data_IF_202154484015
#
_entry.id   IF_202154484015
#
_cell.length_a   1.000
_cell.length_b   1.000
_cell.length_c   1.000
_cell.angle_alpha   90.00
_cell.angle_beta   90.00
_cell.angle_gamma   90.00
#
_symmetry.space_group_name_H-M   'P 1'
#
loop_
_entity.id
_entity.type
_entity.pdbx_description
1 polymer ?
#
# COMPACT_ATOMS: atom_id res chain seq x y z
N UNK A 1 -25.41 18.06 33.89
CA UNK A 1 -25.89 17.55 32.42
C UNK A 1 -25.53 18.36 31.41
N UNK A 2 -24.70 17.84 30.69
CA UNK A 2 -23.86 18.12 29.13
C UNK A 2 -24.86 17.44 28.43
N UNK A 3 -25.68 18.57 27.44
CA UNK A 3 -26.32 18.36 26.12
C UNK A 3 -25.09 17.73 25.31
N UNK A 4 -25.57 16.26 25.18
CA UNK A 4 -25.13 15.71 24.07
C UNK A 4 -25.50 16.56 22.41
N UNK A 5 -24.57 17.03 22.11
CA UNK A 5 -24.91 17.53 20.35
C UNK A 5 -24.78 16.38 19.74
N UNK A 6 -25.97 15.95 19.51
CA UNK A 6 -26.68 15.25 18.10
C UNK A 6 -25.61 15.79 17.00
N UNK A 7 -24.85 14.82 16.47
CA UNK A 7 -23.52 14.91 15.37
C UNK A 7 -24.93 15.61 14.07
N UNK A 8 -24.43 16.39 13.53
CA UNK A 8 -25.19 17.18 12.53
C UNK A 8 -24.88 16.32 11.53
N UNK A 9 -26.25 15.59 10.22
CA UNK A 9 -25.70 14.48 9.52
C UNK A 9 -24.91 15.49 8.31
N UNK A 10 -23.45 14.85 8.64
CA UNK A 10 -22.64 14.50 7.61
C UNK A 10 -22.94 14.29 6.42
N UNK A 11 -22.46 15.33 5.51
CA UNK A 11 -22.66 15.72 3.72
C UNK A 11 -21.93 14.11 3.44
N UNK A 12 -22.74 14.07 2.68
CA UNK A 12 -22.50 12.56 1.68
C UNK A 12 -21.06 12.49 0.89
N UNK A 13 -20.81 14.04 0.83
CA UNK A 13 -19.60 14.33 -0.01
C UNK A 13 -19.04 15.97 0.86
N UNK A 14 -18.01 15.43 1.45
CA UNK A 14 -17.18 16.88 2.43
C UNK A 14 -16.88 17.68 1.02
N UNK A 15 -17.41 19.01 1.60
CA UNK A 15 -16.44 20.33 0.97
C UNK A 15 -15.38 20.76 0.88
N UNK A 16 -14.64 20.45 0.13
CA UNK A 16 -13.02 21.49 0.24
C UNK A 16 -13.41 22.63 1.85
N UNK A 17 -12.41 22.48 2.93
CA UNK A 17 -12.74 23.78 3.91
C UNK A 17 -12.37 24.99 3.01
N UNK A 18 -11.69 25.12 2.11
CA UNK A 18 -11.17 26.68 1.39
C UNK A 18 -11.22 26.82 0.12
N UNK A 19 -11.29 27.82 -1.12
CA UNK A 19 -11.58 28.00 -2.35
C UNK A 19 -10.01 26.75 -2.87
N UNK A 20 -10.37 26.93 -4.06
CA UNK A 20 -9.36 26.43 -4.89
C UNK A 20 -7.83 27.65 -4.69
N UNK A 21 -6.88 26.88 -4.42
CA UNK A 21 -5.54 27.83 -4.83
C UNK A 21 -5.14 28.29 -5.87
N UNK A 22 -5.51 29.40 -6.22
CA UNK A 22 -4.87 30.13 -7.44
C UNK A 22 -3.23 29.54 -7.75
N UNK A 23 -2.63 29.13 -8.88
CA UNK A 23 -1.65 28.59 -9.10
C UNK A 23 -0.19 29.54 -8.60
N UNK A 24 -0.67 30.56 -8.73
CA UNK A 24 0.80 31.45 -8.08
C UNK A 24 0.67 31.14 -6.58
N UNK A 25 -0.53 31.21 -5.84
CA UNK A 25 -0.33 31.00 -4.42
C UNK A 25 0.10 29.05 -3.92
N UNK A 26 0.17 28.25 -5.04
CA UNK A 26 0.75 27.14 -4.78
C UNK A 26 2.05 27.08 -5.20
N UNK A 27 2.65 27.82 -5.96
CA UNK A 27 4.07 28.04 -6.02
C UNK A 27 4.24 29.07 -4.72
N UNK A 28 3.95 30.09 -4.21
CA UNK A 28 4.41 30.61 -2.58
C UNK A 28 4.70 30.21 -1.83
N UNK A 29 3.48 29.03 -1.69
CA UNK A 29 3.17 28.34 -0.65
C UNK A 29 4.15 27.18 -0.38
N UNK A 30 5.09 26.92 -1.61
CA UNK A 30 6.34 25.61 -1.73
C UNK A 30 7.23 26.04 -1.57
N UNK A 31 7.88 25.87 -0.92
CA UNK A 31 9.68 25.69 -0.23
C UNK A 31 10.32 24.59 -0.09
N UNK A 32 11.73 24.67 -0.36
CA UNK A 32 12.41 23.56 -0.04
C UNK A 32 12.19 22.65 0.75
N UNK A 33 11.59 23.11 2.26
CA UNK A 33 11.43 22.03 3.07
C UNK A 33 10.48 20.95 2.62
N UNK A 34 8.55 21.84 2.23
CA UNK A 34 7.63 20.90 1.55
C UNK A 34 8.70 19.94 0.52
N UNK A 35 8.92 20.79 -0.85
CA UNK A 35 9.79 19.68 -1.78
C UNK A 35 10.43 18.71 -1.39
N UNK A 36 11.23 18.85 -0.21
CA UNK A 36 11.99 18.24 0.41
C UNK A 36 10.70 16.63 1.19
N UNK A 37 9.86 17.11 1.67
CA UNK A 37 9.11 16.06 2.03
C UNK A 37 8.50 15.51 1.29
N UNK A 38 8.10 16.30 0.21
CA UNK A 38 7.62 15.21 -1.55
C UNK A 38 8.48 14.20 -1.86
N UNK A 39 9.28 14.64 -2.17
CA UNK A 39 10.41 13.57 -2.66
C UNK A 39 10.70 12.62 -2.11
N UNK A 40 11.26 13.09 -0.47
CA UNK A 40 10.91 11.73 0.70
C UNK A 40 9.87 10.74 0.21
N UNK A 41 8.34 11.76 0.39
CA UNK A 41 7.17 10.63 -0.03
C UNK A 41 7.51 9.74 -0.88
N UNK A 42 7.99 9.92 -2.07
CA UNK A 42 8.14 9.70 -3.50
C UNK A 42 9.09 8.41 -3.24
N UNK A 43 10.24 8.71 -2.82
CA UNK A 43 11.34 8.04 -2.44
C UNK A 43 11.06 6.92 -1.71
N UNK A 44 10.31 7.02 -0.86
CA UNK A 44 9.55 5.68 0.09
C UNK A 44 8.65 5.05 -0.92
N UNK A 45 7.96 5.25 -1.34
CA UNK A 45 6.68 4.53 -2.61
C UNK A 45 7.98 4.15 -3.42
N UNK A 46 8.29 4.08 -3.71
CA UNK A 46 9.20 3.95 -5.26
C UNK A 46 10.48 3.27 -4.88
N UNK A 47 10.94 3.05 -3.86
CA UNK A 47 11.66 1.79 -3.34
C UNK A 47 11.20 0.18 -2.58
N UNK A 48 11.33 0.09 -1.51
CA UNK A 48 10.23 -0.94 -0.70
C UNK A 48 8.92 -1.23 -1.25
N UNK A 49 8.09 -0.44 -1.33
CA UNK A 49 6.82 -0.78 -1.75
C UNK A 49 6.85 -1.28 -3.23
N UNK A 50 7.33 -0.61 -4.15
CA UNK A 50 7.66 -1.46 -5.77
C UNK A 50 8.18 -2.86 -5.94
N UNK A 51 9.15 -2.80 -5.23
CA UNK A 51 9.56 -4.29 -4.79
C UNK A 51 8.53 -5.65 -4.48
N UNK A 52 7.42 -4.92 -3.64
CA UNK A 52 6.68 -6.51 -2.97
C UNK A 52 6.06 -6.25 -4.72
N UNK A 53 5.74 -5.24 -5.74
CA UNK A 53 4.93 -5.29 -6.87
C UNK A 53 5.64 -6.37 -7.66
N UNK A 54 6.98 -5.88 -7.91
CA UNK A 54 7.86 -7.04 -8.39
C UNK A 54 8.08 -8.55 -8.06
N UNK A 55 8.08 -8.33 -6.63
CA UNK A 55 8.40 -9.53 -6.10
C UNK A 55 6.52 -10.50 -6.40
N UNK A 56 5.77 -10.32 -5.91
CA UNK A 56 4.29 -10.71 -6.48
C UNK A 56 4.15 -11.06 -8.05
N UNK A 57 4.28 -10.15 -8.44
CA UNK A 57 4.41 -10.22 -10.05
C UNK A 57 4.87 -11.14 -10.65
N UNK A 58 6.63 -11.22 -10.20
CA UNK A 58 7.51 -12.03 -11.33
C UNK A 58 7.04 -13.30 -10.46
N UNK A 59 6.72 -13.63 -8.92
CA UNK A 59 5.66 -14.93 -8.91
C UNK A 59 4.85 -15.48 -9.25
N UNK A 60 4.11 -14.86 -9.72
CA UNK A 60 2.75 -15.09 -10.05
C UNK A 60 2.68 -15.16 -12.08
N UNK A 61 4.36 -14.84 -12.21
CA UNK A 61 4.26 -15.10 -14.21
C UNK A 61 4.07 -13.72 -14.42
N UNK A 62 3.47 -12.72 -14.44
CA UNK A 62 3.32 -11.78 -15.22
C UNK A 62 4.29 -11.20 -15.99
N UNK A 63 4.31 -11.09 -17.06
CA UNK A 63 5.31 -10.18 -17.90
C UNK A 63 5.94 -8.59 -17.52
N UNK A 64 7.10 -8.41 -18.24
CA UNK A 64 7.66 -7.11 -17.62
C UNK A 64 6.50 -6.17 -17.94
N UNK A 65 6.21 -6.43 -19.32
CA UNK A 65 5.05 -5.13 -19.86
C UNK A 65 3.97 -5.51 -18.75
N UNK A 66 3.47 -6.25 -18.24
CA UNK A 66 2.51 -5.78 -17.12
C UNK A 66 2.67 -5.61 -16.08
N UNK A 67 4.04 -5.78 -15.58
CA UNK A 67 4.62 -5.46 -14.28
C UNK A 67 5.09 -3.94 -14.51
N UNK A 68 5.40 -3.58 -15.81
CA UNK A 68 5.36 -2.17 -15.92
C UNK A 68 4.24 -1.31 -15.89
N UNK A 69 2.78 -1.50 -16.88
CA UNK A 69 1.69 -1.31 -16.69
C UNK A 69 0.99 -1.10 -15.17
N UNK A 70 1.33 -2.53 -14.32
CA UNK A 70 1.09 -1.99 -12.79
C UNK A 70 1.73 -0.72 -12.18
N UNK A 71 2.81 -0.91 -12.43
CA UNK A 71 4.05 0.39 -11.73
C UNK A 71 3.28 1.82 -12.14
N UNK A 72 2.88 1.58 -13.97
CA UNK A 72 2.27 3.16 -13.85
C UNK A 72 1.20 3.22 -13.50
N UNK A 73 0.37 2.37 -13.47
CA UNK A 73 -1.07 2.30 -12.70
C UNK A 73 -1.19 3.15 -11.14
N UNK A 74 -0.34 2.69 -9.97
CA UNK A 74 0.24 2.89 -9.09
C UNK A 74 0.89 3.87 -8.69
N UNK A 75 1.82 4.42 -9.59
CA UNK A 75 2.42 5.65 -9.51
C UNK A 75 1.62 6.79 -10.58
N UNK A 76 1.58 6.70 -11.99
CA UNK A 76 1.06 8.16 -12.54
C UNK A 76 -0.47 8.28 -12.36
N UNK A 77 -1.12 7.52 -12.36
CA UNK A 77 -2.60 7.78 -12.18
C UNK A 77 -2.83 8.01 -10.75
N UNK A 78 -2.15 7.17 -9.80
CA UNK A 78 -2.53 7.90 -8.29
C UNK A 78 -1.37 9.27 -8.12
N UNK A 79 -0.21 9.53 -8.93
CA UNK A 79 -0.08 10.60 -8.65
C UNK A 79 -0.81 11.91 -9.35
N UNK A 80 -1.67 11.39 -9.96
CA UNK A 80 -2.65 12.68 -11.08
C UNK A 80 -3.64 12.56 -9.56
N UNK A 81 -4.06 11.80 -9.41
CA UNK A 81 -5.09 12.04 -7.95
C UNK A 81 -4.70 12.86 -6.67
N UNK A 82 -3.61 12.26 -6.74
CA UNK A 82 -2.69 13.13 -5.51
C UNK A 82 -2.46 14.16 -5.87
N UNK A 83 -2.14 15.02 -7.15
CA UNK A 83 -2.27 16.29 -7.17
C UNK A 83 -3.40 16.80 -7.03
N UNK A 84 -4.50 16.12 -7.90
CA UNK A 84 -5.46 17.12 -7.70
C UNK A 84 -6.37 17.09 -6.19
N UNK A 85 -6.12 15.95 -5.47
CA UNK A 85 -6.56 16.23 -3.97
C UNK A 85 -6.37 16.84 -3.42
N UNK A 86 -4.86 16.53 -3.43
CA UNK A 86 -4.13 18.14 -2.95
C UNK A 86 -4.38 19.73 -2.74
N UNK A 87 -4.17 19.81 -3.90
CA UNK A 87 -4.85 20.92 -4.42
C UNK A 87 -6.24 21.53 -3.80
N UNK A 88 -7.04 20.57 -4.52
CA UNK A 88 -8.60 20.94 -4.00
C UNK A 88 -8.77 21.04 -2.17
N UNK A 89 -8.44 19.93 -1.74
CA UNK A 89 -8.52 20.43 -0.29
C UNK A 89 -7.75 20.64 0.15
N UNK A 90 -6.65 21.06 0.02
CA UNK A 90 -5.44 21.74 0.55
C UNK A 90 -4.88 20.98 1.46
N UNK A 91 -4.56 19.56 1.88
CA UNK A 91 -4.28 18.49 2.73
C UNK A 91 -3.61 17.96 1.68
N UNK A 92 -2.64 17.28 2.96
CA UNK A 92 -1.55 16.71 2.15
C UNK A 92 -2.26 15.19 2.16
N UNK A 93 -2.91 14.88 0.79
CA UNK A 93 -3.87 13.46 0.22
C UNK A 93 -2.93 12.62 -0.77
N UNK A 94 -1.78 11.99 -0.02
CA UNK A 94 -1.43 10.95 -0.77
C UNK A 94 -2.10 10.25 -1.36
N UNK A 95 -2.30 9.41 -2.79
CA UNK A 95 -2.99 8.34 -2.63
C UNK A 95 -2.00 7.72 -3.41
N UNK A 96 -1.90 6.21 -3.12
CA UNK A 96 -1.21 5.53 -3.74
C UNK A 96 -1.97 3.84 -4.14
N UNK A 97 -1.14 2.69 -3.88
CA UNK A 97 -1.82 1.72 -4.02
C UNK A 97 -1.33 0.57 -2.55
N UNK A 98 -2.69 -0.01 -2.03
CA UNK A 98 -2.74 -1.22 -1.10
C UNK A 98 -1.31 -2.08 -1.10
N UNK A 99 -0.64 -1.91 -0.01
CA UNK A 99 0.42 -2.84 -0.06
C UNK A 99 0.73 -3.98 0.44
N UNK A 100 -0.99 -4.39 1.31
CA UNK A 100 -1.31 -5.45 1.79
C UNK A 100 -2.19 -6.04 1.11
N UNK A 101 -2.83 -5.46 0.34
CA UNK A 101 -3.85 -5.74 -0.94
C UNK A 101 -2.49 -6.41 -2.09
N UNK A 102 -1.94 -6.01 -2.58
CA UNK A 102 -0.62 -6.51 -3.35
C UNK A 102 -0.02 -7.19 -2.95
N UNK A 103 -0.02 -7.72 -1.69
CA UNK A 103 0.93 -9.24 -1.07
C UNK A 103 -0.20 -10.06 -1.03
N UNK A 104 -1.46 -9.85 -1.25
CA UNK A 104 -2.76 -11.01 -1.17
C UNK A 104 -3.04 -11.66 -2.44
N UNK A 105 -2.52 -10.69 -3.49
CA UNK A 105 -3.04 -11.42 -4.96
C UNK A 105 -1.31 -12.38 -4.91
N UNK A 106 -0.37 -12.55 -4.48
CA UNK A 106 0.36 -13.45 -4.67
C UNK A 106 0.40 -14.62 -4.83
N UNK A 107 -0.48 -15.00 -3.47
CA UNK A 107 -1.47 -16.55 -3.68
C UNK A 107 -2.02 -17.05 -4.23
N UNK A 108 -2.64 -15.97 -4.49
CA UNK A 108 -4.00 -16.10 -5.61
C UNK A 108 -3.63 -16.14 -7.35
N UNK A 109 -2.55 -15.76 -7.52
CA UNK A 109 -1.76 -15.71 -9.01
C UNK A 109 -0.99 -17.31 -8.82
N UNK A 110 -1.47 -18.15 -7.70
CA UNK A 110 -0.83 -19.65 -7.87
C UNK A 110 -1.87 -20.35 -8.19
N UNK A 111 -3.12 -19.86 -8.67
CA UNK A 111 -4.27 -20.72 -9.22
C UNK A 111 -4.99 -19.61 -9.30
N UNK A 112 -5.60 -18.55 -9.73
CA UNK A 112 -6.28 -17.71 -10.26
C UNK A 112 -5.15 -17.28 -11.36
N UNK A 113 -6.02 -17.37 -12.81
CA UNK A 113 -5.37 -16.76 -13.89
C UNK A 113 -5.69 -15.23 -13.95
N UNK A 114 -4.39 -14.38 -14.31
CA UNK A 114 -4.56 -12.86 -14.10
C UNK A 114 -5.15 -12.41 -14.28
N UNK A 115 -6.58 -12.64 -15.60
CA UNK A 115 -7.68 -11.72 -16.24
C UNK A 115 -8.13 -11.97 -15.01
N UNK A 116 -8.89 -12.95 -14.35
CA UNK A 116 -10.03 -13.40 -12.99
C UNK A 116 -9.08 -11.99 -11.72
N UNK A 117 -7.88 -12.18 -11.37
CA UNK A 117 -7.38 -11.38 -10.26
C UNK A 117 -7.77 -9.90 -10.72
N UNK A 118 -7.98 -9.39 -11.75
CA UNK A 118 -8.12 -7.94 -12.71
C UNK A 118 -10.15 -7.64 -12.32
N UNK A 119 -10.50 -8.76 -12.77
CA UNK A 119 -11.69 -8.99 -12.59
C UNK A 119 -12.46 -8.89 -10.84
N UNK A 120 -10.97 -9.15 -10.23
CA UNK A 120 -11.98 -8.90 -8.27
C UNK A 120 -11.71 -7.43 -8.24
N UNK A 121 -10.32 -6.59 -8.80
CA UNK A 121 -9.67 -5.28 -8.75
C UNK A 121 -11.10 -4.11 -9.12
N UNK A 122 -11.52 -4.70 -10.19
CA UNK A 122 -13.08 -4.02 -10.36
C UNK A 122 -14.08 -4.06 -9.78
N UNK A 123 -13.89 -4.99 -9.52
CA UNK A 123 -15.42 -5.39 -8.45
C UNK A 123 -14.62 -4.38 -7.17
N UNK A 124 -13.58 -4.78 -6.33
CA UNK A 124 -13.24 -4.03 -5.22
C UNK A 124 -13.37 -2.56 -5.47
N UNK A 125 -13.05 -2.24 -6.76
CA UNK A 125 -13.31 -0.27 -6.79
C UNK A 125 -14.40 0.10 -6.62
N UNK A 126 -15.91 -0.64 -7.51
CA UNK A 126 -17.08 -1.02 -7.20
C UNK A 126 -17.61 -0.69 -6.07
N UNK A 127 -17.39 -1.99 -5.58
CA UNK A 127 -17.45 -1.76 -3.93
C UNK A 127 -17.40 -0.85 -2.94
N UNK A 128 -16.20 -0.25 -3.20
CA UNK A 128 -15.37 1.04 -2.90
C UNK A 128 -16.36 1.88 -3.20
N UNK A 129 -16.59 2.36 -4.40
CA UNK A 129 -17.35 2.98 -4.75
C UNK A 129 -18.68 3.53 -4.22
N UNK A 130 -19.44 2.27 -4.50
CA UNK A 130 -20.54 2.08 -3.52
C UNK A 130 -20.70 2.52 -2.16
N UNK A 131 -19.79 1.59 -0.94
CA UNK A 131 -19.69 2.34 0.23
C UNK A 131 -19.36 3.82 0.36
N UNK A 132 -18.79 4.49 -0.43
CA UNK A 132 -18.29 6.00 -0.43
C UNK A 132 -19.64 6.88 -0.51
N UNK A 133 -19.75 6.27 -1.98
CA UNK A 133 -21.18 6.71 -2.14
C UNK A 133 -22.34 6.70 -0.85
N UNK A 134 -22.78 5.74 -0.75
CA UNK A 134 -23.74 5.74 0.29
C UNK A 134 -23.55 6.00 1.68
N UNK A 135 -22.39 6.18 1.90
CA UNK A 135 -22.11 6.85 3.19
C UNK A 135 -22.09 5.78 4.25
N UNK A 136 -21.70 4.79 4.00
CA UNK A 136 -21.69 2.85 4.46
C UNK A 136 -20.06 2.61 5.40
N UNK A 137 -19.29 3.65 4.63
CA UNK A 137 -18.01 3.09 4.86
C UNK A 137 -17.33 3.21 6.10
N UNK A 138 -18.16 4.40 6.97
CA UNK A 138 -17.65 4.23 8.65
C UNK A 138 -18.22 3.16 9.19
N UNK A 139 -19.66 2.33 8.83
CA UNK A 139 -20.39 1.56 9.20
C UNK A 139 -20.02 0.11 9.09
N UNK A 140 -19.05 -0.07 7.74
CA UNK A 140 -18.94 -1.45 7.30
C UNK A 140 -17.05 -1.25 7.98
N UNK A 141 -16.09 -0.26 8.19
CA UNK A 141 -15.30 -0.43 8.63
C UNK A 141 -15.40 -0.90 10.07
N UNK A 142 -16.31 -0.84 10.88
CA UNK A 142 -16.35 -1.26 12.22
C UNK A 142 -17.00 -2.10 12.55
N UNK A 143 -17.76 -3.54 11.53
CA UNK A 143 -18.16 -4.75 11.46
C UNK A 143 -16.91 -5.50 11.85
N UNK A 144 -16.04 -5.14 11.31
CA UNK A 144 -14.39 -6.41 11.75
C UNK A 144 -13.72 -5.99 12.90
N UNK A 145 -13.09 -6.42 13.39
CA UNK A 145 -12.70 -5.73 14.49
C UNK A 145 -10.83 -5.68 13.52
N UNK A 146 -10.45 -5.00 14.07
CA UNK A 146 -8.53 -4.26 13.56
C UNK A 146 -7.88 -5.20 14.26
N UNK A 147 -7.70 -6.30 15.37
CA UNK A 147 -7.10 -7.36 15.32
C UNK A 147 -7.41 -8.50 14.58
N UNK A 148 -8.34 -8.89 14.19
CA UNK A 148 -8.35 -9.70 13.48
C UNK A 148 -8.11 -9.51 12.18
N UNK A 149 -8.24 -8.06 11.52
CA UNK A 149 -7.36 -8.37 10.03
C UNK A 149 -6.44 -7.75 10.26
N UNK A 150 -5.36 -7.15 11.36
CA UNK A 150 -3.89 -7.09 11.34
C UNK A 150 -3.47 -8.66 11.53
N UNK A 151 -4.21 -9.63 12.28
CA UNK A 151 -3.69 -11.33 11.93
C UNK A 151 -3.61 -11.51 10.47
N UNK A 152 -4.48 -11.67 9.80
CA UNK A 152 -4.50 -11.68 8.28
C UNK A 152 -3.38 -10.73 7.56
N UNK A 153 -2.85 -9.81 8.17
CA UNK A 153 -2.23 -9.00 7.42
C UNK A 153 -0.67 -9.57 8.05
N UNK A 154 -0.65 -9.88 9.25
CA UNK A 154 1.13 -10.38 10.02
C UNK A 154 0.84 -11.52 8.92
N UNK A 155 0.05 -12.39 8.73
CA UNK A 155 0.23 -14.19 8.26
C UNK A 155 0.41 -13.76 6.78
N UNK A 156 -0.21 -12.76 5.86
CA UNK A 156 0.33 -12.76 4.57
C UNK A 156 1.65 -12.09 4.70
N UNK A 157 2.36 -10.96 5.43
CA UNK A 157 3.55 -10.57 5.44
C UNK A 157 4.93 -11.36 5.70
N UNK A 158 4.62 -12.06 6.65
CA UNK A 158 5.51 -13.00 7.34
C UNK A 158 6.04 -13.63 6.29
N UNK A 159 5.98 -13.76 5.13
CA UNK A 159 6.35 -14.31 3.92
C UNK A 159 7.73 -13.41 3.30
N UNK A 160 7.40 -12.33 3.43
CA UNK A 160 8.54 -11.29 3.14
C UNK A 160 10.12 -11.39 4.43
N UNK A 161 9.27 -11.45 5.60
CA UNK A 161 10.18 -11.93 6.42
C UNK A 161 11.01 -12.77 6.33
N UNK A 162 10.56 -13.80 6.06
CA UNK A 162 11.09 -15.25 5.86
C UNK A 162 12.06 -15.12 4.56
N UNK A 163 11.51 -14.83 3.28
CA UNK A 163 12.22 -14.81 1.96
C UNK A 163 13.17 -13.82 2.10
N UNK A 164 12.77 -12.74 3.26
CA UNK A 164 14.54 -11.69 3.46
C UNK A 164 15.70 -12.71 4.07
N UNK A 165 15.33 -13.82 4.83
CA UNK A 165 16.29 -14.47 5.45
C UNK A 165 16.90 -15.80 4.93
N UNK A 166 15.80 -16.05 4.04
CA UNK A 166 16.51 -17.32 2.92
C UNK A 166 17.43 -16.81 1.84
N UNK A 167 17.23 -15.57 1.63
CA UNK A 167 17.67 -15.01 0.26
C UNK A 167 19.14 -14.46 0.74
N UNK A 168 18.92 -14.29 2.75
CA UNK A 168 20.44 -13.93 2.93
C UNK A 168 21.25 -15.27 2.61
N UNK A 169 20.49 -16.73 3.11
CA UNK A 169 21.57 -17.75 2.92
C UNK A 169 21.83 -17.92 1.84
N UNK A 170 20.71 -17.58 0.60
CA UNK A 170 21.05 -18.03 -0.97
C UNK A 170 21.75 -17.38 -1.55
N UNK A 171 22.01 -16.37 -1.30
CA UNK A 171 22.98 -14.87 -1.85
C UNK A 171 23.78 -13.90 -1.21
N UNK A 172 24.49 -14.45 -0.07
CA UNK A 172 25.18 -14.15 0.87
C UNK A 172 25.91 -12.74 0.64
N UNK A 173 26.50 -12.72 -0.89
CA UNK A 173 27.23 -11.34 -1.06
C UNK A 173 26.31 -10.22 -1.79
N UNK A 174 25.09 -10.49 -2.10
CA UNK A 174 24.14 -9.42 -2.62
C UNK A 174 23.36 -8.77 -1.06
N UNK A 175 22.66 -9.84 -0.17
CA UNK A 175 22.09 -10.24 1.03
C UNK A 175 22.39 -9.74 1.65
N UNK A 176 23.81 -9.71 2.31
CA UNK A 176 24.36 -9.32 3.41
C UNK A 176 24.71 -8.11 3.69
N UNK A 177 25.06 -7.45 2.66
CA UNK A 177 25.86 -5.98 2.86
C UNK A 177 24.30 -4.86 2.95
N UNK A 178 23.28 -5.35 2.19
CA UNK A 178 22.13 -4.95 2.48
C UNK A 178 21.38 -4.73 3.39
N UNK A 179 21.39 -6.11 4.15
CA UNK A 179 20.87 -5.81 5.46
C UNK A 179 22.02 -5.37 6.54
N UNK A 180 23.13 -5.55 6.54
CA UNK A 180 24.19 -4.82 7.38
C UNK A 180 23.31 -3.38 7.57
N UNK A 181 23.96 -2.56 6.11
CA UNK A 181 23.73 -1.30 5.79
C UNK A 181 22.08 -0.97 6.50
N UNK A 182 21.19 -1.52 5.89
CA UNK A 182 19.98 -1.43 6.76
C UNK A 182 19.83 -1.25 8.29
N UNK A 183 20.65 -1.96 9.12
CA UNK A 183 20.63 -2.18 10.45
C UNK A 183 21.43 -1.34 10.75
N UNK A 184 22.42 -0.58 10.42
CA UNK A 184 23.51 0.38 10.97
C UNK A 184 22.78 1.51 11.11
N UNK A 185 22.21 1.82 9.65
CA UNK A 185 21.14 3.49 9.45
C UNK A 185 19.96 3.19 10.53
N UNK A 186 19.30 2.07 10.52
CA UNK A 186 18.52 1.78 11.75
C UNK A 186 18.97 2.45 12.78
N UNK A 187 19.64 1.70 13.68
CA UNK A 187 20.60 2.10 14.61
C UNK A 187 21.35 3.27 14.75
N UNK A 188 21.43 4.14 14.32
CA UNK A 188 22.02 5.03 13.97
C UNK A 188 21.44 6.09 13.62
N UNK A 189 20.20 6.82 14.81
CA UNK A 189 19.72 8.14 14.20
C UNK A 189 19.87 9.23 13.58
N UNK A 190 21.63 9.66 14.06
CA UNK A 190 21.87 10.87 13.17
C UNK A 190 21.94 10.43 11.46
N UNK A 191 22.67 9.34 11.60
CA UNK A 191 23.07 9.13 9.61
C UNK A 191 21.79 8.64 9.24
N UNK A 192 20.91 7.69 10.04
CA UNK A 192 19.49 7.27 9.29
C UNK A 192 18.28 8.89 9.09
N UNK A 193 18.77 10.05 9.73
CA UNK A 193 17.87 11.01 9.26
C UNK A 193 18.27 11.84 7.93
N UNK A 194 19.86 11.71 7.47
CA UNK A 194 20.19 11.85 6.08
C UNK A 194 20.07 10.96 5.12
N UNK A 195 19.93 9.55 5.46
CA UNK A 195 19.99 8.52 4.37
C UNK A 195 18.68 7.42 5.13
N UNK A 196 17.87 7.48 4.62
CA UNK A 196 16.75 6.49 5.20
C UNK A 196 17.22 4.89 4.48
N UNK A 197 17.22 4.14 5.76
CA UNK A 197 17.93 3.13 5.79
C UNK A 197 17.47 2.19 4.42
N UNK A 198 16.21 2.00 4.26
CA UNK A 198 16.02 1.56 2.79
C UNK A 198 16.69 2.13 1.78
N UNK A 199 17.10 3.19 1.62
CA UNK A 199 17.90 3.70 0.61
C UNK A 199 19.23 3.60 0.45
N UNK A 200 20.08 3.20 1.86
CA UNK A 200 21.42 2.68 2.01
C UNK A 200 20.98 1.51 1.64
N UNK A 201 20.04 0.64 1.85
CA UNK A 201 19.95 -0.95 1.46
C UNK A 201 20.06 -1.22 -0.04
N UNK A 202 19.33 -0.32 -0.62
CA UNK A 202 19.15 0.15 -2.35
C UNK A 202 20.80 -0.07 -3.00
N UNK A 203 21.32 1.51 -2.29
CA UNK A 203 22.32 1.56 -3.30
C UNK A 203 23.86 0.31 -2.81
N UNK A 204 23.60 0.07 -1.49
CA UNK A 204 24.92 -0.85 -1.25
C UNK A 204 24.24 -2.09 -2.14
N UNK A 205 23.31 -2.53 -2.24
CA UNK A 205 23.00 -3.89 -2.82
C UNK A 205 23.04 -3.66 -4.47
N UNK A 206 22.73 -2.62 -4.80
CA UNK A 206 23.26 -2.15 -6.74
C UNK A 206 24.57 -2.14 -6.90
N UNK A 207 25.26 -1.75 -5.75
CA UNK A 207 26.76 -1.81 -5.89
C UNK A 207 27.46 -3.46 -6.06
N UNK A 208 26.90 -3.91 -4.44
CA UNK A 208 27.05 -5.57 -4.69
C UNK A 208 26.91 -6.17 -5.90
N UNK A 209 25.11 -6.32 -6.31
CA UNK A 209 25.11 -6.58 -8.18
C UNK A 209 26.11 -5.97 -9.19
N UNK A 210 26.66 -5.17 -8.83
CA UNK A 210 27.58 -4.26 -9.90
C UNK A 210 28.61 -5.23 -9.92
N UNK A 211 29.30 -5.21 -8.38
CA UNK A 211 30.85 -5.85 -8.49
C UNK A 211 30.86 -7.40 -8.35
N UNK A 212 29.39 -7.71 -8.51
CA UNK A 212 29.60 -9.00 -8.66
C UNK A 212 29.45 -10.08 -9.97
N UNK A 213 29.24 -8.86 -11.26
CA UNK A 213 28.83 -8.92 -12.27
C UNK A 213 27.71 -9.57 -12.52
N UNK A 214 26.69 -9.69 -12.28
CA UNK A 214 25.10 -10.44 -12.18
C UNK A 214 24.15 -9.54 -12.47
N UNK A 215 24.52 -8.10 -13.02
CA UNK A 215 23.92 -6.95 -13.28
C UNK A 215 23.35 -7.33 -15.09
N UNK A 216 22.23 -8.02 -15.37
CA UNK A 216 21.64 -8.71 -16.94
C UNK A 216 20.69 -7.72 -17.27
N UNK A 217 20.70 -6.70 -17.93
CA UNK A 217 20.09 -5.88 -18.31
C UNK A 217 19.17 -6.21 -19.37
N UNK A 218 19.54 -7.70 -20.10
CA UNK A 218 19.02 -7.87 -20.96
C UNK A 218 19.24 -7.03 -22.79
N UNK A 219 17.90 -7.76 -23.72
CA UNK A 219 18.36 -6.86 -24.97
C UNK A 219 17.99 -5.32 -24.50
N UNK A 220 18.82 -4.39 -25.25
CA UNK A 220 17.99 -3.02 -25.15
C UNK A 220 16.70 -2.52 -25.35
N UNK A 221 15.92 -2.29 -24.58
CA UNK A 221 14.30 -2.32 -24.49
C UNK A 221 13.87 -1.01 -25.56
N UNK A 222 13.53 -1.18 -26.06
CA UNK A 222 12.94 -0.25 -27.27
C UNK A 222 11.85 0.98 -26.31
N UNK A 223 11.80 0.31 -25.06
CA UNK A 223 10.60 1.71 -24.57
C UNK A 223 11.14 2.09 -23.25
N UNK A 224 11.38 3.35 -23.72
CA UNK A 224 11.53 4.22 -21.54
C UNK A 224 10.45 4.41 -21.07
N UNK A 225 9.43 5.26 -22.23
CA UNK A 225 7.82 4.96 -21.49
C UNK A 225 7.17 4.47 -21.53
N UNK A 226 6.11 4.73 -20.73
CA UNK A 226 5.63 3.46 -20.30
C UNK A 226 4.31 3.50 -21.31
N UNK A 227 4.28 2.50 -22.07
CA UNK A 227 2.71 1.73 -22.94
C UNK A 227 1.63 1.03 -21.74
N UNK A 228 1.05 1.38 -21.44
CA UNK A 228 0.50 0.62 -20.02
C UNK A 228 -1.00 -0.02 -20.89
N UNK A 229 -0.39 -1.42 -20.66
CA UNK A 229 -1.35 -2.74 -21.07
C UNK A 229 -2.80 -2.42 -20.19
N UNK A 230 -3.71 -2.57 -21.11
CA UNK A 230 -4.84 -2.75 -21.16
C UNK A 230 -5.12 -4.14 -20.99
N UNK A 231 -5.91 -4.06 -19.73
CA UNK A 231 -6.52 -5.52 -19.21
C UNK A 231 -8.03 -5.33 -19.59
N UNK A 232 -8.13 -6.85 -19.66
CA UNK A 232 -9.90 -7.29 -19.84
C UNK A 232 -10.46 -8.24 -18.67
N UNK A 233 -10.92 -7.66 -18.21
CA UNK A 233 -11.13 -8.53 -16.87
C UNK A 233 -12.01 -9.83 -17.19
N UNK A 234 -11.88 -10.93 -16.51
CA UNK A 234 -13.10 -12.13 -16.63
C UNK A 234 -13.32 -12.09 -14.88
N UNK A 235 -14.66 -12.77 -15.02
CA UNK A 235 -15.59 -12.54 -13.89
C UNK A 235 -15.77 -14.07 -13.15
N UNK A 236 -14.80 -14.29 -12.04
CA UNK A 236 -14.77 -15.88 -11.93
C UNK A 236 -15.26 -15.44 -10.34
N UNK A 237 -16.51 -16.38 -9.73
CA UNK A 237 -17.29 -16.49 -8.42
C UNK A 237 -15.52 -16.40 -7.38
N UNK A 238 -15.00 -17.41 -7.37
CA UNK A 238 -13.58 -17.89 -7.26
C UNK A 238 -13.11 -16.31 -6.47
N UNK A 239 -12.39 -15.66 -7.61
CA UNK A 239 -11.68 -14.28 -7.43
C UNK A 239 -12.73 -13.68 -6.88
N UNK A 240 -14.10 -13.41 -6.82
CA UNK A 240 -14.79 -12.12 -6.30
C UNK A 240 -14.84 -12.59 -4.68
N UNK A 241 -15.17 -13.79 -4.10
CA UNK A 241 -14.94 -13.94 -3.24
C UNK A 241 -13.56 -13.87 -2.43
N UNK A 242 -12.64 -14.68 -2.74
CA UNK A 242 -11.07 -14.66 -2.45
C UNK A 242 -10.54 -12.95 -2.43
N UNK A 243 -10.36 -12.19 -3.15
CA UNK A 243 -10.16 -10.84 -3.19
C UNK A 243 -10.60 -9.58 -2.84
N UNK A 244 -11.63 -9.75 -3.23
CA UNK A 244 -13.07 -8.29 -3.31
C UNK A 244 -12.84 -8.06 -1.76
N UNK A 245 -13.23 -8.57 -0.79
CA UNK A 245 -13.59 -8.88 0.26
C UNK A 245 -12.09 -7.97 1.20
N UNK A 246 -11.20 -8.60 0.97
CA UNK A 246 -10.10 -8.87 1.99
C UNK A 246 -9.43 -7.43 1.32
N UNK A 247 -9.57 -7.63 -0.33
CA UNK A 247 -8.94 -6.00 -0.96
C UNK A 247 -9.56 -4.84 -0.29
N UNK A 248 -10.90 -4.70 -0.38
CA UNK A 248 -11.67 -3.57 0.45
C UNK A 248 -11.10 -3.52 1.66
N UNK A 249 -11.18 -4.72 2.46
CA UNK A 249 -10.75 -4.29 3.59
C UNK A 249 -9.34 -3.96 4.15
N UNK A 250 -8.33 -4.26 3.10
CA UNK A 250 -6.76 -3.73 3.18
C UNK A 250 -6.55 -2.25 2.88
N UNK A 251 -7.96 -2.11 1.80
CA UNK A 251 -8.38 -0.29 1.01
C UNK A 251 -8.44 0.55 2.56
N UNK A 252 -9.96 0.15 2.49
CA UNK A 252 -10.77 0.84 3.86
C UNK A 252 -9.99 0.47 5.08
N UNK A 253 -9.90 -0.37 5.57
CA UNK A 253 -9.38 -0.70 7.25
C UNK A 253 -8.02 -0.13 7.63
N UNK A 254 -7.31 -0.81 6.54
CA UNK A 254 -5.92 -0.38 7.01
C UNK A 254 -5.15 0.10 6.87
N UNK A 255 -5.53 0.42 5.47
CA UNK A 255 -4.49 2.08 4.55
C UNK A 255 -5.00 3.52 4.89
N UNK A 256 -6.77 3.39 3.97
CA UNK A 256 -7.07 4.42 4.41
C UNK A 256 -7.50 5.19 6.16
N UNK A 257 -7.84 4.00 6.79
CA UNK A 257 -8.40 4.12 8.37
C UNK A 257 -6.49 4.82 8.97
N UNK A 258 -5.48 4.21 8.36
CA UNK A 258 -3.93 5.02 9.08
C UNK A 258 -4.02 5.95 8.39
N UNK A 259 -4.11 6.17 7.05
CA UNK A 259 -3.91 7.83 6.34
C UNK A 259 -4.48 8.72 7.05
N UNK A 260 -6.36 8.21 7.48
CA UNK A 260 -6.99 9.38 8.45
C UNK A 260 -6.15 9.96 9.65
N UNK A 261 -6.06 8.68 10.45
CA UNK A 261 -5.30 8.31 11.63
C UNK A 261 -4.00 9.70 11.43
N UNK A 262 -3.14 9.62 10.86
CA UNK A 262 -1.68 10.13 10.57
C UNK A 262 -2.52 11.90 9.99
N UNK A 263 -3.23 11.51 9.06
CA UNK A 263 -4.01 13.13 8.92
C UNK A 263 -4.15 13.88 10.04
N UNK A 264 -5.18 13.38 10.84
CA UNK A 264 -5.86 13.99 12.48
C UNK A 264 -4.33 14.40 12.94
N UNK A 265 -4.05 13.71 13.49
CA UNK A 265 -2.67 13.61 14.32
C UNK A 265 -1.93 15.02 13.67
N UNK A 266 -1.98 15.35 12.42
CA UNK A 266 -0.96 16.26 12.30
C UNK A 266 -1.65 17.41 12.07
N UNK A 267 -3.44 17.82 12.13
CA UNK A 267 -4.40 18.24 12.89
C UNK A 267 -4.96 18.45 11.45
N UNK A 268 -5.05 17.84 10.52
CA UNK A 268 -5.99 18.10 9.32
C UNK A 268 -7.16 17.55 9.06
N UNK A 269 -8.04 17.60 8.55
CA UNK A 269 -9.65 17.35 8.54
C UNK A 269 -10.05 16.57 7.83
N UNK A 270 -9.66 15.23 7.52
CA UNK A 270 -9.64 14.21 6.30
C UNK A 270 -10.91 13.67 6.10
N UNK A 271 -11.39 14.27 4.50
CA UNK A 271 -12.31 13.86 4.32
C UNK A 271 -12.48 12.52 3.70
N UNK A 272 -13.37 12.00 4.62
CA UNK A 272 -13.56 10.33 4.67
C UNK A 272 -14.52 9.40 3.59
N UNK A 273 -15.34 9.95 3.25
CA UNK A 273 -16.49 9.73 2.31
C UNK A 273 -15.82 10.03 1.01
N UNK A 274 -15.09 11.16 0.29
CA UNK A 274 -14.50 12.07 -0.61
C UNK A 274 -13.23 11.17 -0.59
N UNK A 275 -12.73 10.33 0.06
CA UNK A 275 -11.38 9.77 -0.11
C UNK A 275 -11.83 8.42 -0.28
N UNK A 276 -13.36 7.88 -0.09
CA UNK A 276 -13.03 6.39 -0.24
C UNK A 276 -13.62 6.28 -1.44
N UNK A 277 -14.34 7.48 -1.64
CA UNK A 277 -15.39 7.59 -3.17
C UNK A 277 -14.04 7.66 -4.45
N UNK A 278 -12.80 8.57 -4.20
CA UNK A 278 -11.58 8.67 -5.05
C UNK A 278 -10.94 7.44 -4.98
N UNK A 279 -10.71 6.21 -4.16
CA UNK A 279 -10.33 5.18 -4.00
C UNK A 279 -10.77 4.31 -4.79
N UNK A 280 -12.36 4.32 -4.94
CA UNK A 280 -13.52 3.34 -5.44
C UNK A 280 -13.57 4.02 -7.13
N UNK A 281 -13.54 5.31 -7.19
CA UNK A 281 -13.49 5.59 -9.06
C UNK A 281 -12.07 5.01 -9.33
N UNK A 282 -10.99 5.51 -8.83
CA UNK A 282 -9.50 5.49 -9.12
C UNK A 282 -9.01 4.03 -9.07
N UNK A 283 -9.44 3.10 -8.33
CA UNK A 283 -9.06 1.61 -8.66
C UNK A 283 -9.98 1.04 -9.95
N UNK A 284 -10.50 1.62 -10.33
CA UNK A 284 -11.20 1.15 -11.19
C UNK A 284 -10.66 1.21 -12.78
N UNK A 285 -10.04 2.88 -13.08
CA UNK A 285 -8.71 3.29 -14.12
C UNK A 285 -7.69 2.64 -13.27
N UNK A 286 -7.46 2.21 -12.07
CA UNK A 286 -5.83 1.49 -12.36
C UNK A 286 -5.98 0.06 -12.45
N UNK A 287 -7.33 -0.82 -12.52
CA UNK A 287 -7.61 -1.93 -13.16
C UNK A 287 -7.49 -1.98 -14.55
N UNK A 288 -7.96 -1.29 -15.14
CA UNK A 288 -7.79 -1.06 -16.29
C UNK A 288 -6.55 -1.59 -17.08
N UNK A 289 -5.57 -1.02 -16.28
CA UNK A 289 -3.99 -1.31 -16.67
C UNK A 289 -3.58 -2.19 -15.89
N UNK A 290 -4.04 -3.03 -14.90
CA UNK A 290 -3.58 -4.01 -14.22
C UNK A 290 -3.17 -3.71 -12.61
N UNK A 291 -3.08 -2.64 -12.35
CA UNK A 291 -2.97 -1.83 -10.84
C UNK A 291 -3.54 -2.40 -9.94
N UNK A 292 -3.49 -2.87 -8.73
CA UNK A 292 -4.18 -3.38 -7.46
C UNK A 292 -4.80 -1.66 -7.03
N UNK A 293 -6.17 -1.97 -6.10
CA UNK A 293 -6.61 -1.23 -5.62
C UNK A 293 -5.75 0.30 -5.01
N UNK A 294 -6.42 1.33 -5.45
CA UNK A 294 -5.66 3.00 -5.01
C UNK A 294 -6.26 2.96 -3.11
N UNK A 295 -5.62 3.68 -2.29
CA UNK A 295 -6.18 3.72 -1.24
C UNK A 295 -5.16 5.22 -0.91
N UNK A 296 -5.56 5.76 0.38
CA UNK A 296 -4.95 7.11 1.07
C UNK A 296 -3.96 6.16 2.08
N UNK A 297 -2.70 6.36 1.72
CA UNK A 297 -1.01 6.04 2.45
C UNK A 297 -0.82 6.63 3.51
N UNK A 298 -1.39 6.05 4.51
CA UNK A 298 -0.56 6.02 6.00
C UNK A 298 0.89 7.08 6.35
N UNK A 299 2.14 6.28 5.60
CA UNK A 299 3.31 6.13 5.76
C UNK A 299 3.96 7.64 4.98
N UNK A 300 3.07 7.68 3.65
CA UNK A 300 3.64 8.52 3.04
C UNK A 300 2.70 10.24 3.51
N UNK A 301 1.35 9.84 3.77
CA UNK A 301 1.01 11.23 4.44
C UNK A 301 1.73 11.64 5.42
N UNK A 302 2.39 10.39 6.81
CA UNK A 302 3.21 11.05 7.59
C UNK A 302 4.53 11.79 7.39
N UNK A 303 5.02 11.82 6.32
CA UNK A 303 6.55 11.80 5.82
C UNK A 303 5.98 13.47 4.97
N UNK A 304 4.77 13.60 4.30
CA UNK A 304 4.51 14.83 3.61
C UNK A 304 3.87 15.95 5.04
N UNK A 305 3.45 15.36 6.24
CA UNK A 305 3.44 16.96 7.11
C UNK A 305 3.78 16.84 7.82
N UNK A 306 5.50 16.19 8.31
CA UNK A 306 6.50 15.46 9.51
C UNK A 306 6.95 16.97 9.72
N UNK A 307 6.60 18.55 9.06
CA UNK A 307 7.50 19.24 8.95
C UNK A 307 6.78 20.38 8.54
N UNK A 308 7.00 21.77 8.65
CA UNK A 308 6.36 23.08 8.70
C UNK A 308 5.60 23.63 9.00
N UNK A 309 4.41 24.55 8.21
CA UNK A 309 3.74 25.02 8.40
C UNK A 309 2.04 24.16 7.95
N UNK A 310 1.30 23.49 8.99
CA UNK A 310 -0.09 22.69 8.33
C UNK A 310 -0.91 23.19 7.29
N UNK A 311 -1.16 24.51 7.02
CA UNK A 311 -1.55 25.05 5.86
C UNK A 311 -0.90 24.87 4.38
N UNK A 312 0.30 24.79 4.41
CA UNK A 312 1.42 24.31 3.43
C UNK A 312 1.80 22.96 3.43
N UNK A 313 1.22 22.05 3.79
CA UNK A 313 1.49 20.76 3.61
C UNK A 313 1.34 20.27 2.30
N UNK A 314 0.15 21.06 2.15
CA UNK A 314 -0.52 20.28 0.43
C UNK A 314 0.36 20.47 -0.46
N UNK A 315 1.17 21.49 -0.28
CA UNK A 315 2.11 21.59 -1.59
C UNK A 315 3.14 20.12 -1.50
N UNK A 316 3.85 19.93 -0.41
CA UNK A 316 4.27 18.75 -0.27
C UNK A 316 3.64 17.43 -0.55
N UNK A 317 2.41 17.21 -0.74
CA UNK A 317 1.71 16.34 -1.56
C UNK A 317 1.48 16.43 -3.05
N UNK A 318 1.19 17.67 -3.86
CA UNK A 318 1.56 18.17 -5.13
C UNK A 318 3.06 17.58 -5.65
N UNK A 319 4.30 18.08 -5.12
CA UNK A 319 5.29 17.65 -5.78
C UNK A 319 5.59 16.34 -5.82
N UNK A 320 5.33 15.84 -4.60
CA UNK A 320 5.28 14.03 -4.09
C UNK A 320 4.24 13.70 -5.94
N UNK A 321 3.41 13.57 -5.89
CA UNK A 321 2.57 13.29 -6.93
C UNK A 321 2.38 13.91 -8.47
N UNK A 322 3.52 14.87 -8.60
CA UNK A 322 4.28 15.26 -9.42
C UNK A 322 5.57 14.57 -9.88
N UNK A 323 6.31 14.04 -8.46
CA UNK A 323 7.44 13.12 -9.13
C UNK A 323 6.81 11.49 -9.40
N UNK A 324 5.89 11.54 -8.72
CA UNK A 324 5.12 10.14 -8.98
C UNK A 324 4.57 9.53 -10.06
N UNK A 325 4.06 11.10 -10.96
CA UNK A 325 4.06 10.80 -12.71
C UNK A 325 4.60 10.57 -13.66
N UNK A 326 6.21 11.35 -12.63
CA UNK A 326 7.06 10.93 -13.85
C UNK A 326 7.60 9.77 -13.72
N UNK A 327 7.61 9.38 -12.29
CA UNK A 327 8.05 7.73 -12.29
C UNK A 327 7.73 6.74 -12.77
N UNK A 328 6.41 6.66 -12.45
CA UNK A 328 5.21 6.15 -13.24
C UNK A 328 5.58 6.00 -14.95
N UNK A 329 5.73 7.06 -15.87
CA UNK A 329 5.77 7.59 -16.70
C UNK A 329 7.19 6.68 -17.16
N UNK A 330 7.71 6.67 -16.43
CA UNK A 330 9.35 5.72 -16.54
C UNK A 330 9.42 4.87 -15.88
N UNK A 331 8.40 3.91 -15.76
CA UNK A 331 8.16 2.31 -15.51
C UNK A 331 8.68 1.42 -16.07
N UNK A 332 8.75 1.31 -17.13
CA UNK A 332 9.73 0.26 -17.94
C UNK A 332 10.79 0.08 -17.60
N UNK A 333 11.84 1.64 -17.54
CA UNK A 333 12.72 1.66 -17.13
C UNK A 333 13.65 1.18 -15.53
N UNK A 334 12.30 1.51 -14.75
CA UNK A 334 13.23 1.05 -13.47
C UNK A 334 12.73 -0.30 -13.19
N UNK A 335 11.11 -1.09 -13.81
CA UNK A 335 11.11 -2.27 -14.06
C UNK A 335 11.98 -3.39 -14.70
N UNK A 336 12.49 -2.89 -15.33
CA UNK A 336 13.91 -3.20 -16.26
C UNK A 336 14.93 -3.21 -15.27
N UNK A 337 15.15 -2.38 -14.64
CA UNK A 337 16.83 -1.97 -14.01
C UNK A 337 16.43 -3.03 -13.01
N UNK A 338 15.39 -3.11 -12.32
CA UNK A 338 15.29 -3.83 -10.98
C UNK A 338 15.25 -5.45 -11.27
N UNK A 339 14.59 -6.11 -12.29
CA UNK A 339 14.22 -7.27 -12.73
C UNK A 339 15.65 -7.27 -13.30
N UNK A 340 16.70 -7.13 -13.78
CA UNK A 340 18.64 -7.11 -14.32
C UNK A 340 18.76 -7.21 -12.94
N UNK A 341 18.62 -7.45 -11.76
CA UNK A 341 19.36 -7.73 -10.72
C UNK A 341 18.77 -9.44 -9.75
N UNK A 342 19.77 -9.73 -9.38
CA UNK A 342 19.15 -11.04 -9.31
C UNK A 342 17.87 -11.16 -7.65
N UNK A 343 17.40 -12.06 -7.69
CA UNK A 343 16.02 -12.10 -6.93
C UNK A 343 15.88 -11.81 -5.82
N UNK A 344 17.29 -12.36 -5.15
CA UNK A 344 17.67 -12.05 -3.78
C UNK A 344 17.47 -10.42 -3.55
N UNK A 345 18.42 -9.76 -4.12
CA UNK A 345 18.02 -8.25 -4.08
C UNK A 345 16.77 -7.80 -4.16
N UNK A 346 16.01 -7.96 -4.84
CA UNK A 346 14.35 -7.61 -4.53
C UNK A 346 13.98 -8.55 -3.57
N UNK A 347 13.96 -9.33 -3.23
CA UNK A 347 13.29 -10.31 -1.71
C UNK A 347 13.88 -9.44 -0.64
N UNK A 348 15.39 -9.05 -0.74
CA UNK A 348 15.55 -8.54 0.56
C UNK A 348 15.70 -6.80 0.35
N UNK A 349 15.11 -6.19 -0.39
CA UNK A 349 14.12 -4.88 -0.53
C UNK A 349 12.95 -5.05 -0.12
N UNK A 350 11.97 -5.87 -0.86
CA UNK A 350 10.72 -5.84 -0.17
C UNK A 350 10.58 -6.35 1.30
N UNK A 351 11.45 -7.43 1.74
CA UNK A 351 11.28 -7.65 2.98
C UNK A 351 12.06 -6.94 3.86
N UNK A 352 12.65 -5.84 3.43
CA UNK A 352 13.18 -4.75 4.74
C UNK A 352 12.36 -4.25 4.45
N UNK A 353 11.47 -3.87 3.78
CA UNK A 353 10.78 -2.64 3.75
C UNK A 353 9.53 -2.97 4.05
N UNK A 354 8.72 -4.29 4.38
CA UNK A 354 8.30 -4.87 5.02
C UNK A 354 7.98 -4.73 6.54
N UNK A 355 9.37 -5.13 7.04
CA UNK A 355 9.55 -5.67 8.42
C UNK A 355 8.71 -4.25 9.38
N UNK A 356 8.46 -3.08 9.68
CA UNK A 356 8.03 -2.63 10.26
C UNK A 356 6.39 -2.61 10.25
N UNK A 357 6.33 -2.84 8.94
CA UNK A 357 5.03 -3.56 8.54
C UNK A 357 4.22 -4.46 9.28
N UNK A 358 4.85 -5.52 9.37
CA UNK A 358 4.87 -7.11 9.62
C UNK A 358 4.97 -6.67 11.35
N UNK A 359 6.19 -5.91 11.89
CA UNK A 359 5.90 -5.55 13.19
C UNK A 359 4.79 -4.79 14.00
N UNK A 360 4.46 -3.71 13.10
CA UNK A 360 3.16 -3.12 13.52
C UNK A 360 2.12 -3.93 13.60
N UNK A 361 1.56 -4.99 12.52
CA UNK A 361 0.89 -6.11 12.06
C UNK A 361 0.30 -6.92 13.82
N UNK A 362 1.77 -7.50 14.22
CA UNK A 362 1.82 -7.90 15.42
C UNK A 362 1.59 -7.37 16.63
N UNK A 363 1.89 -6.21 16.82
CA UNK A 363 1.69 -5.47 17.88
C UNK A 363 0.00 -5.22 18.45
N UNK A 364 -0.45 -4.79 16.79
CA UNK A 364 -2.12 -4.71 16.57
C UNK A 364 -2.55 -5.45 16.97
N UNK A 365 -2.54 -6.96 16.28
CA UNK A 365 -3.46 -8.10 16.30
C UNK A 365 -3.73 -8.40 17.64
N UNK A 366 -2.14 -8.75 18.22
CA UNK A 366 -1.87 -9.21 20.15
C UNK A 366 -2.19 -8.16 20.94
N UNK A 367 -1.93 -7.09 20.81
CA UNK A 367 -1.87 -5.94 22.00
C UNK A 367 -3.09 -5.84 22.79
N UNK A 368 -4.35 -6.75 22.65
CA UNK A 368 -5.49 -6.10 23.65
C UNK A 368 -6.44 -7.15 22.88
N UNK A 369 -8.03 -6.69 22.92
CA UNK A 369 -9.02 -7.52 22.78
C UNK A 369 -8.44 -8.42 21.42
N UNK A 370 -9.72 -9.81 20.92
CA UNK A 370 -9.85 -10.31 19.89
C UNK A 370 -8.61 -11.20 19.52
N UNK A 371 -7.59 -11.49 20.53
CA UNK A 371 -6.31 -12.32 20.43
C UNK A 371 -6.36 -13.34 20.08
N UNK A 372 -7.57 -14.33 20.20
CA UNK A 372 -7.47 -15.99 19.51
C UNK A 372 -7.98 -15.47 18.44
N UNK A 373 -9.21 -14.97 18.41
CA UNK A 373 -9.22 -14.65 17.12
C UNK A 373 -8.53 -14.14 15.91
N UNK A 374 -7.68 -13.39 16.47
CA UNK A 374 -6.44 -12.96 15.51
C UNK A 374 -5.61 -13.82 15.28
N UNK A 375 -4.92 -14.51 16.46
CA UNK A 375 -4.33 -15.60 16.28
C UNK A 375 -4.74 -16.88 15.32
N UNK A 376 -6.17 -17.47 15.26
CA UNK A 376 -6.71 -18.32 14.47
C UNK A 376 -6.63 -17.95 12.86
N UNK A 377 -6.81 -16.36 12.58
CA UNK A 377 -6.55 -15.91 11.26
C UNK A 377 -5.50 -15.93 10.86
N UNK A 378 -4.23 -15.32 11.76
CA UNK A 378 -3.14 -16.00 11.41
C UNK A 378 -2.78 -16.93 11.01
N UNK A 379 -2.36 -17.94 11.84
CA UNK A 379 -2.10 -19.62 11.87
C UNK A 379 -3.07 -20.06 10.39
N UNK A 380 -4.49 -19.67 10.01
CA UNK A 380 -4.93 -20.42 9.05
C UNK A 380 -4.30 -19.65 8.07
N UNK A 381 -4.02 -18.31 7.73
CA UNK A 381 -3.40 -17.44 6.69
C UNK A 381 -1.37 -17.97 6.71
N UNK A 382 -1.36 -18.13 7.40
CA UNK A 382 0.11 -19.31 7.28
C UNK A 382 0.17 -20.12 6.96
N UNK A 383 -1.17 -21.10 7.26
CA UNK A 383 -0.93 -22.39 6.77
C UNK A 383 -1.08 -22.04 4.97
N UNK A 384 -1.30 -21.24 4.75
CA UNK A 384 -1.12 -21.01 2.96
C UNK A 384 -2.44 -22.06 2.06
N UNK A 385 -3.37 -22.53 2.88
CA UNK A 385 -4.28 -23.83 2.38
C UNK A 385 -5.66 -23.18 1.74
N UNK A 386 -5.78 -23.57 0.47
CA UNK A 386 -6.56 -23.26 -0.73
C UNK A 386 -7.98 -24.11 -0.07
N UNK A 387 -9.01 -23.57 -0.10
CA UNK A 387 -9.66 -24.30 0.18
C UNK A 387 -11.10 -24.12 -0.91
N UNK A 388 -11.90 -24.86 -1.79
CA UNK A 388 -12.86 -24.44 -2.88
C UNK A 388 -12.04 -23.62 -3.66
N UNK A 389 -11.11 -23.57 -3.97
CA UNK A 389 -9.95 -22.74 -5.01
C UNK A 389 -10.33 -21.49 -4.65
N UNK A 390 -10.46 -21.10 -3.03
CA UNK A 390 -10.28 -19.68 -2.17
C UNK A 390 -9.08 -19.53 -1.49
N UNK A 391 -8.23 -18.83 -1.37
CA UNK A 391 -7.06 -19.01 -0.54
C UNK A 391 -7.24 -18.59 0.63
N UNK A 392 -5.81 -18.75 1.54
CA UNK A 392 -5.83 -18.87 2.71
C UNK A 392 -6.29 -17.66 3.82
N UNK A 393 -5.90 -16.45 3.15
CA UNK A 393 -6.18 -15.50 4.06
C UNK A 393 -7.78 -14.82 3.80
N UNK A 394 -8.44 -15.82 3.10
CA UNK A 394 -9.98 -15.32 3.31
C UNK A 394 -10.83 -15.99 4.43
N UNK A 395 -10.38 -17.59 3.91
CA UNK A 395 -10.64 -18.55 5.01
C UNK A 395 -9.89 -18.01 6.74
N UNK A 396 -8.80 -17.68 6.84
CA UNK A 396 -8.78 -17.23 8.31
C UNK A 396 -9.17 -16.01 8.88
N UNK A 397 -9.75 -15.16 8.09
CA UNK A 397 -10.93 -14.02 8.18
C UNK A 397 -12.10 -14.84 8.46
N UNK A 398 -12.75 -15.54 7.92
CA UNK A 398 -13.46 -16.28 8.05
C UNK A 398 -13.60 -17.04 9.83
N UNK A 399 -12.46 -17.84 9.75
CA UNK A 399 -12.24 -18.14 10.91
C UNK A 399 -11.87 -18.12 11.91
N UNK A 400 -11.37 -16.33 12.00
CA UNK A 400 -11.08 -15.99 13.38
C UNK A 400 -12.36 -15.22 13.77
N UNK A 401 -13.05 -14.49 12.56
CA UNK A 401 -14.15 -14.00 13.27
C UNK A 401 -15.20 -15.00 13.73
N UNK A 402 -15.27 -16.04 13.40
CA UNK A 402 -16.40 -17.54 13.86
C UNK A 402 -15.50 -17.60 15.15
N UNK A 403 -14.03 -17.58 15.73
CA UNK A 403 -13.65 -18.14 16.58
C UNK A 403 -13.94 -16.65 17.59
N UNK A 404 -13.89 -15.62 17.13
CA UNK A 404 -14.16 -14.32 17.61
C UNK A 404 -15.47 -14.41 18.89
N UNK A 405 -16.48 -14.89 17.41
CA UNK A 405 -17.94 -14.59 17.61
C UNK A 405 -18.22 -15.43 18.83
N UNK A 406 -17.66 -17.23 18.95
CA UNK A 406 -17.85 -18.02 19.80
C UNK A 406 -17.04 -17.96 21.32
N UNK A 407 -15.79 -17.36 21.39
CA UNK A 407 -15.49 -17.52 22.23
C UNK A 407 -14.40 -15.92 22.55
N UNK A 408 -14.87 -15.24 22.35
CA UNK A 408 -15.01 -13.70 22.73
C UNK A 408 -15.87 -12.69 22.73
N UNK A 409 -16.86 -13.11 22.77
CA UNK A 409 -18.00 -12.39 22.73
C UNK A 409 -18.14 -11.04 23.81
N UNK A 410 -17.64 -11.23 24.98
CA UNK A 410 -17.42 -10.06 25.58
C UNK A 410 -16.80 -9.20 25.17
N UNK A 411 -15.67 -9.43 23.94
CA UNK A 411 -15.01 -7.85 23.40
C UNK A 411 -15.47 -7.02 22.61
N UNK A 412 -16.99 -7.91 21.82
CA UNK A 412 -17.68 -7.01 20.92
C UNK A 412 -18.79 -6.27 21.85
N UNK A 413 -19.05 -6.73 23.42
CA UNK A 413 -19.85 -5.80 24.09
C UNK A 413 -18.97 -4.77 24.39
N UNK A 414 -18.01 -4.66 25.20
CA UNK A 414 -16.57 -3.44 25.46
C UNK A 414 -16.52 -2.76 24.20
N UNK A 415 -16.60 -2.96 22.98
CA UNK A 415 -16.41 -1.93 22.09
C UNK A 415 -17.34 -1.21 21.08
N UNK A 416 -18.64 -1.40 21.77
CA UNK A 416 -20.13 -1.10 21.34
C UNK A 416 -20.75 -0.08 22.32
#
# INVERSE_FOLDING_TARGET
>A
MAVERAAAPQALIERPPRPLAAPRRVLRDLGPLYAGNGLIGLIFAATGPVAVILAVGTQGGLSQAELASWVFGVFFLNGVLTVVACWVYRQPLAFFWTIPGTVLVGPALGHLPWPEVVGAFFATGLLMLVLGLTGWVRQVMNLIPMPIVMGMVAGVFLRFGTDLVRAVGSDVAVAAPMVLVFLLLSARTTLGRWVPPIIGALVVGAIAVALSGRFDPGPAAAQWIAAPVLQVPQWSAQAMVELVVPLAITVLVVQNGQGVAVLRAAGHDAPVNVITIACGAWSLLAAGVGAVSTCLTGPTNALLAASGERSRHYTAGIVCGLLAMVFGLLAPLFTRLMLATPAAFIAVLAGLAMLRVLQAAFVTAFGGRFTLGALVTFIVTVADLTIFNIGAAFWGLVAGIVVSLLLERSDFVASA
#
